data_IF_002713339476
#
_entry.id   IF_002713339476
#
_cell.length_a   1.000
_cell.length_b   1.000
_cell.length_c   1.000
_cell.angle_alpha   90.00
_cell.angle_beta   90.00
_cell.angle_gamma   90.00
#
_symmetry.space_group_name_H-M   'P 1'
#
loop_
_entity.id
_entity.type
_entity.pdbx_description
1 polymer ?
#
# COMPACT_ATOMS: atom_id res chain seq x y z
N UNK A 1 -20.44 -10.87 2.69
CA UNK A 1 -18.91 -10.28 3.85
C UNK A 1 -18.90 -9.09 3.50
N UNK A 2 -18.50 -7.75 4.23
CA UNK A 2 -18.13 -6.66 4.35
C UNK A 2 -17.28 -6.15 3.71
N UNK A 3 -16.46 -5.76 2.85
CA UNK A 3 -15.45 -5.62 2.17
C UNK A 3 -15.11 -4.02 2.76
N UNK A 4 -15.89 -3.03 3.78
CA UNK A 4 -15.40 -1.93 4.59
C UNK A 4 -14.92 -2.71 5.88
N UNK A 5 -13.58 -2.11 6.23
CA UNK A 5 -12.96 -1.77 7.55
C UNK A 5 -13.59 -1.70 8.42
N UNK A 6 -13.44 -1.91 9.95
CA UNK A 6 -14.52 -1.75 11.21
C UNK A 6 -13.37 -1.68 11.79
N UNK A 7 -13.74 -1.08 13.39
CA UNK A 7 -13.05 -1.16 14.28
C UNK A 7 -12.79 -2.84 14.87
N UNK A 8 -12.02 -3.07 15.46
CA UNK A 8 -11.42 -4.26 15.53
C UNK A 8 -10.82 -5.05 14.60
N UNK A 9 -11.06 -4.86 13.18
CA UNK A 9 -10.29 -5.33 11.85
C UNK A 9 -9.03 -5.12 11.82
N UNK A 10 -8.12 -6.52 11.62
CA UNK A 10 -6.85 -6.59 11.59
C UNK A 10 -6.59 -6.22 9.51
N UNK A 11 -5.47 -5.20 9.14
CA UNK A 11 -5.97 -4.47 8.40
C UNK A 11 -4.11 -5.08 7.77
N UNK A 12 -3.63 -5.51 6.36
CA UNK A 12 -2.39 -5.57 5.98
C UNK A 12 -2.56 -4.67 5.00
N UNK A 13 -1.28 -3.78 4.91
CA UNK A 13 -1.21 -2.66 4.12
C UNK A 13 0.25 -3.05 3.55
N UNK A 14 -0.18 -3.26 2.06
CA UNK A 14 1.37 -3.44 1.63
C UNK A 14 1.35 -2.68 0.34
N UNK A 15 2.27 -1.74 0.45
CA UNK A 15 3.16 -0.55 -0.38
C UNK A 15 4.43 -1.12 -1.13
N UNK A 16 4.31 -0.76 -2.46
CA UNK A 16 5.33 -0.90 -3.63
C UNK A 16 5.75 -0.02 -4.34
N UNK A 17 6.87 0.32 -4.68
CA UNK A 17 7.54 1.24 -5.38
C UNK A 17 7.49 0.21 -6.91
N UNK A 18 6.61 0.09 -7.48
CA UNK A 18 6.46 -0.13 -9.35
C UNK A 18 7.31 0.70 -9.60
N UNK A 19 7.93 2.09 -9.42
CA UNK A 19 8.86 2.68 -10.21
C UNK A 19 10.04 3.37 -9.55
N UNK A 20 10.90 3.19 -9.67
CA UNK A 20 11.94 4.49 -9.26
C UNK A 20 12.95 4.60 -9.97
N UNK A 21 12.72 5.66 -10.18
CA UNK A 21 13.60 7.01 -10.91
C UNK A 21 14.34 7.90 -10.61
N UNK A 22 15.25 8.68 -11.41
CA UNK A 22 16.31 9.45 -11.10
C UNK A 22 15.62 10.63 -9.40
N UNK A 23 14.50 11.07 -9.82
CA UNK A 23 14.01 12.00 -8.84
C UNK A 23 12.72 11.90 -8.32
N UNK A 24 11.61 10.65 -8.73
CA UNK A 24 10.64 10.82 -8.93
C UNK A 24 10.28 8.94 -7.98
N UNK A 25 9.15 8.16 -7.38
CA UNK A 25 9.04 6.90 -7.33
C UNK A 25 7.49 6.97 -7.38
N UNK A 26 7.01 5.98 -7.85
CA UNK A 26 5.79 5.67 -7.62
C UNK A 26 5.01 4.62 -7.35
N UNK A 27 4.53 4.62 -6.81
CA UNK A 27 4.03 3.30 -5.59
C UNK A 27 2.34 3.31 -5.76
N UNK A 28 1.93 1.92 -5.75
CA UNK A 28 1.20 1.08 -5.50
C UNK A 28 0.98 0.56 -4.49
N UNK A 29 -0.39 1.03 -3.08
CA UNK A 29 -0.46 0.78 -2.23
C UNK A 29 -2.00 -0.43 -2.04
N UNK A 30 -1.71 -1.59 -1.42
CA UNK A 30 -3.07 -2.48 -1.59
C UNK A 30 -3.20 -2.69 0.42
N UNK A 31 -4.62 -2.37 0.25
CA UNK A 31 -4.88 -2.70 1.84
C UNK A 31 -5.75 -3.41 2.29
N UNK A 32 -6.17 -4.81 2.13
CA UNK A 32 -6.85 -5.24 2.59
C UNK A 32 -6.99 -6.01 3.97
N UNK A 33 -8.59 -7.28 3.91
CA UNK A 33 -8.57 -7.48 5.67
C UNK A 33 -7.35 -8.73 5.99
N UNK A 34 -6.95 -8.83 6.97
CA UNK A 34 -6.44 -10.22 7.51
C UNK A 34 -7.64 -11.23 7.88
N UNK A 35 -7.47 -11.97 7.07
CA UNK A 35 -8.51 -13.12 7.38
C UNK A 35 -7.24 -14.33 7.21
N UNK A 36 -7.67 -15.48 8.52
CA UNK A 36 -6.67 -16.59 9.19
C UNK A 36 -4.84 -15.95 8.69
N UNK A 37 -4.79 -15.16 8.83
CA UNK A 37 -3.01 -14.26 8.48
C UNK A 37 -3.14 -14.14 7.15
N UNK A 38 -3.82 -14.35 6.25
CA UNK A 38 -3.63 -13.78 4.94
C UNK A 38 -4.74 -13.02 4.48
N UNK A 39 -3.65 -12.01 3.81
CA UNK A 39 -4.70 -11.17 3.20
C UNK A 39 -6.28 -11.77 2.32
N UNK A 40 -7.16 -11.25 2.64
CA UNK A 40 -8.49 -11.50 2.27
C UNK A 40 -9.11 -10.24 1.57
N UNK A 41 -10.55 -9.58 1.62
CA UNK A 41 -10.86 -8.70 0.85
C UNK A 41 -10.14 -7.23 0.92
N UNK A 42 -9.97 -6.57 -0.41
CA UNK A 42 -9.50 -5.56 -0.43
C UNK A 42 -10.06 -4.39 0.30
N UNK A 43 -10.26 -3.75 1.01
CA UNK A 43 -10.66 -2.57 1.53
C UNK A 43 -10.71 -0.77 0.83
N UNK A 44 -9.48 -1.24 0.12
CA UNK A 44 -8.73 -0.04 0.07
C UNK A 44 -7.28 -0.04 -1.14
N UNK A 45 -7.37 0.90 -2.39
CA UNK A 45 -6.06 0.96 -3.13
C UNK A 45 -5.74 2.36 -3.14
N UNK A 46 -4.46 2.74 -3.37
CA UNK A 46 -4.22 4.15 -3.54
C UNK A 46 -2.43 4.34 -4.78
N UNK A 47 -2.59 4.80 -4.71
CA UNK A 47 -1.21 5.55 -5.44
C UNK A 47 -0.68 6.97 -5.46
N UNK A 48 0.67 6.49 -5.07
CA UNK A 48 1.24 8.04 -4.58
C UNK A 48 2.33 8.00 -5.59
N UNK A 49 3.33 9.21 -5.71
CA UNK A 49 4.00 9.67 -6.45
C UNK A 49 4.70 10.67 -5.76
N UNK A 50 5.73 10.29 -5.32
CA UNK A 50 6.95 10.98 -4.46
C UNK A 50 8.26 10.89 -5.01
N UNK A 51 8.64 12.63 -4.36
CA UNK A 51 9.83 13.23 -5.12
C UNK A 51 10.88 12.26 -4.48
N UNK A 52 12.05 12.34 -4.90
CA UNK A 52 13.42 11.87 -4.57
C UNK A 52 14.24 12.67 -4.67
N UNK A 53 14.97 12.65 -3.30
CA UNK A 53 16.41 13.60 -3.24
C UNK A 53 17.43 12.45 -3.94
N UNK A 54 18.34 13.21 -4.74
CA UNK A 54 19.31 12.39 -4.59
C UNK A 54 20.46 12.39 -3.63
N UNK A 55 20.62 11.22 -2.56
CA UNK A 55 21.68 11.47 -2.30
C UNK A 55 23.10 12.19 -2.52
N UNK A 56 23.67 13.31 -2.20
CA UNK A 56 25.13 13.93 -2.68
C UNK A 56 26.05 12.33 -2.44
N UNK A 57 26.78 12.19 -3.76
CA UNK A 57 27.78 11.42 -3.82
C UNK A 57 28.82 11.94 -3.36
#
# INVERSE_FOLDING_TARGET
MSIRAQLGDTIEIEALANKVGRSMAFTTIRISKLVDGKPGPMVATASHTKYIQQAKS
#
